data_IF_066953427388
#
_entry.id   IF_066953427388
#
_cell.length_a   1.000
_cell.length_b   1.000
_cell.length_c   1.000
_cell.angle_alpha   90.00
_cell.angle_beta   90.00
_cell.angle_gamma   90.00
#
_symmetry.space_group_name_H-M   'P 1'
#
loop_
_entity.id
_entity.type
_entity.pdbx_description
1 polymer ?
#
# COMPACT_ATOMS: atom_id res chain seq x y z
N UNK A 1 -7.69 -1.56 -19.40
CA UNK A 1 -7.20 0.22 -20.28
C UNK A 1 -8.51 0.39 -21.20
N UNK A 2 -9.54 0.73 -20.37
CA UNK A 2 -10.65 1.39 -21.26
C UNK A 2 -10.12 2.34 -20.83
N UNK A 3 -10.02 3.46 -22.46
CA UNK A 3 -9.69 4.73 -22.26
C UNK A 3 -8.30 5.56 -22.51
N UNK A 4 -7.32 4.68 -22.39
CA UNK A 4 -6.42 5.35 -22.23
C UNK A 4 -5.48 4.55 -23.87
N UNK A 5 -5.57 5.67 -25.22
CA UNK A 5 -4.67 5.25 -25.74
C UNK A 5 -3.29 5.70 -26.25
N UNK A 6 -2.37 5.52 -27.02
CA UNK A 6 -0.74 5.87 -27.29
C UNK A 6 -1.03 7.17 -28.02
N UNK A 7 -2.29 7.84 -27.96
CA UNK A 7 -2.08 9.27 -28.45
C UNK A 7 -1.88 10.07 -27.08
N UNK A 8 -2.76 9.55 -26.35
CA UNK A 8 -2.82 10.45 -24.85
C UNK A 8 -1.68 10.61 -24.20
N UNK A 9 -0.52 9.84 -24.48
CA UNK A 9 0.53 9.57 -24.39
C UNK A 9 2.01 10.63 -24.95
N UNK A 10 1.69 10.40 -26.02
CA UNK A 10 2.56 11.27 -26.84
C UNK A 10 2.11 12.26 -27.02
N UNK A 11 0.61 12.96 -26.70
CA UNK A 11 0.21 14.29 -26.75
C UNK A 11 0.50 14.75 -25.29
N UNK A 12 1.02 13.97 -24.25
CA UNK A 12 1.81 14.49 -23.02
C UNK A 12 -0.11 14.96 -21.99
N UNK A 13 -0.71 13.97 -22.38
CA UNK A 13 -2.03 14.24 -20.91
C UNK A 13 -1.56 13.59 -19.38
N UNK A 14 -1.02 14.28 -19.19
CA UNK A 14 -0.61 13.78 -17.64
C UNK A 14 -1.48 13.09 -17.07
N UNK A 15 -2.98 13.48 -16.75
CA UNK A 15 -3.87 12.99 -16.11
C UNK A 15 -4.05 11.30 -16.90
N UNK A 16 -3.99 10.80 -18.13
CA UNK A 16 -3.65 9.99 -18.45
C UNK A 16 -2.57 8.91 -17.77
N UNK A 17 -1.23 9.87 -18.01
CA UNK A 17 -0.51 9.03 -18.50
C UNK A 17 -0.03 8.74 -16.24
N UNK A 18 -0.72 9.65 -15.84
CA UNK A 18 -0.55 8.93 -14.41
C UNK A 18 -1.66 7.69 -14.12
N UNK A 19 -2.64 7.81 -14.63
CA UNK A 19 -3.77 6.94 -14.80
C UNK A 19 -2.84 5.66 -15.30
N UNK A 20 -2.25 5.60 -16.38
CA UNK A 20 -1.22 4.63 -16.80
C UNK A 20 -0.11 3.63 -16.34
N UNK A 21 0.34 4.92 -15.52
CA UNK A 21 1.35 4.45 -14.31
C UNK A 21 0.86 3.82 -13.05
N UNK A 22 0.19 4.36 -13.02
CA UNK A 22 -0.95 3.83 -11.16
C UNK A 22 -1.46 2.34 -11.74
N UNK A 23 -1.92 2.31 -13.10
CA UNK A 23 -2.56 1.26 -13.35
C UNK A 23 -1.16 0.03 -13.28
N UNK A 24 -0.17 0.31 -13.81
CA UNK A 24 0.82 -0.51 -14.02
C UNK A 24 1.38 -1.07 -12.34
N UNK A 25 1.51 0.18 -11.59
CA UNK A 25 2.39 -0.40 -10.50
C UNK A 25 1.01 -1.26 -9.57
N UNK A 26 -0.52 -0.90 -10.04
CA UNK A 26 -1.60 -1.71 -9.33
C UNK A 26 -1.10 -2.93 -9.47
N UNK A 27 -0.79 -3.35 -11.52
CA UNK A 27 -0.94 -4.65 -11.82
C UNK A 27 0.37 -5.86 -11.05
N UNK A 28 1.60 -5.15 -11.14
CA UNK A 28 2.95 -5.37 -11.20
C UNK A 28 3.24 -5.59 -9.97
N UNK A 29 3.52 -4.54 -9.03
CA UNK A 29 3.67 -4.87 -7.22
C UNK A 29 2.46 -5.07 -6.05
N UNK A 30 1.08 -4.34 -6.74
CA UNK A 30 0.29 -4.62 -5.44
C UNK A 30 -0.87 -5.69 -6.03
N UNK A 31 -0.91 -6.51 -6.96
CA UNK A 31 -2.12 -7.50 -6.88
C UNK A 31 -2.00 -8.90 -6.38
N UNK A 32 -0.24 -8.90 -6.67
CA UNK A 32 0.00 -10.15 -6.13
C UNK A 32 0.59 -10.48 -4.96
N UNK A 33 0.18 -9.70 -3.89
CA UNK A 33 0.12 -9.39 -2.22
C UNK A 33 -0.85 -10.11 -2.14
N UNK A 34 -0.73 -11.98 -1.38
CA UNK A 34 -1.71 -12.45 -0.73
C UNK A 34 -1.28 -12.57 0.79
N UNK A 35 -1.89 -12.26 1.89
CA UNK A 35 -1.92 -13.05 2.77
C UNK A 35 -2.77 -14.00 3.48
N UNK A 36 -2.14 -14.72 4.32
CA UNK A 36 -3.08 -16.09 4.80
C UNK A 36 -3.53 -15.38 5.66
N UNK A 37 -5.01 -15.02 5.80
CA UNK A 37 -6.24 -14.33 6.73
C UNK A 37 -6.29 -16.29 7.14
N UNK A 38 -5.15 -16.43 8.65
CA UNK A 38 -6.17 -17.83 9.57
C UNK A 38 -7.26 -18.25 9.70
N UNK A 39 -8.51 -17.21 9.58
CA UNK A 39 -9.55 -17.47 9.93
C UNK A 39 -11.26 -17.42 8.87
N UNK A 40 -10.28 -17.14 7.75
CA UNK A 40 -11.86 -17.05 6.68
C UNK A 40 -10.51 -17.40 5.36
N UNK A 41 -11.22 -18.62 4.68
CA UNK A 41 -10.64 -18.94 2.87
C UNK A 41 -11.04 -17.71 2.02
N UNK A 42 -11.40 -16.54 2.04
CA UNK A 42 -11.63 -15.44 1.39
C UNK A 42 -10.24 -15.04 0.63
N UNK A 43 -10.09 -14.64 -0.51
CA UNK A 43 -8.57 -14.10 -0.60
C UNK A 43 -9.00 -12.70 -1.10
N UNK A 44 -8.71 -11.43 0.45
CA UNK A 44 -9.32 -10.30 0.12
C UNK A 44 -8.38 -9.84 -0.64
N UNK A 45 -8.77 -8.60 -1.32
CA UNK A 45 -8.35 -7.80 -2.62
C UNK A 45 -6.74 -7.10 -2.25
N UNK A 46 -6.04 -7.35 -2.57
CA UNK A 46 -4.23 -7.72 -2.35
C UNK A 46 -3.94 -5.73 -1.75
N UNK A 47 -5.18 -4.90 -1.71
CA UNK A 47 -5.03 -3.52 -1.13
C UNK A 47 -5.62 -3.27 0.73
N UNK A 48 -6.54 -4.58 0.41
CA UNK A 48 -7.16 -4.80 2.29
C UNK A 48 -5.88 -5.76 2.56
N UNK A 49 -5.05 -6.88 1.56
CA UNK A 49 -4.15 -7.41 2.84
C UNK A 49 -3.15 -6.70 2.90
N UNK A 50 -2.64 -5.73 1.93
CA UNK A 50 -1.37 -4.98 2.67
C UNK A 50 -2.00 -4.13 3.92
N UNK A 51 -3.12 -3.41 4.08
CA UNK A 51 -3.44 -3.12 4.90
C UNK A 51 -3.56 -3.58 6.07
N UNK A 52 -3.99 -4.79 6.30
CA UNK A 52 -4.29 -6.02 7.25
C UNK A 52 -3.00 -6.21 7.55
N UNK A 53 -1.88 -6.13 6.49
CA UNK A 53 -0.22 -6.42 6.96
C UNK A 53 0.29 -5.64 7.70
N UNK A 54 0.30 -4.23 7.47
CA UNK A 54 0.20 -3.01 8.67
C UNK A 54 0.05 -2.66 9.71
N UNK A 55 -1.55 -2.92 9.83
CA UNK A 55 -1.73 -3.67 11.38
C UNK A 55 -1.47 -4.04 11.86
N UNK A 56 -1.25 -5.52 11.47
CA UNK A 56 -0.35 -6.92 12.41
C UNK A 56 0.71 -6.54 12.29
N UNK A 57 1.46 -6.21 11.65
CA UNK A 57 3.02 -5.73 11.98
C UNK A 57 3.26 -4.19 12.91
N UNK A 58 2.47 -3.25 13.31
CA UNK A 58 2.35 -2.38 13.66
C UNK A 58 1.68 -2.61 15.14
N UNK A 59 0.90 -3.83 15.56
CA UNK A 59 0.06 -3.67 16.79
C UNK A 59 1.38 -3.65 18.19
N UNK A 60 0.36 -2.89 18.65
CA UNK A 60 1.34 -2.69 19.78
C UNK A 60 2.09 -1.31 19.55
N UNK A 61 2.55 -0.64 18.79
CA UNK A 61 2.98 0.52 18.66
C UNK A 61 2.50 1.72 18.99
N UNK A 62 2.73 2.22 20.39
CA UNK A 62 2.44 3.38 20.86
C UNK A 62 1.58 4.81 19.64
N UNK A 63 0.23 5.37 19.69
CA UNK A 63 0.28 6.25 18.85
C UNK A 63 -0.13 6.19 17.49
N UNK A 64 0.18 4.54 16.97
CA UNK A 64 0.13 3.86 16.04
C UNK A 64 -1.35 3.43 15.61
N UNK A 65 -1.97 4.02 14.18
CA UNK A 65 -3.47 3.73 13.90
C UNK A 65 -3.44 3.56 12.98
N UNK A 66 -3.36 2.29 12.23
CA UNK A 66 -3.48 2.35 10.76
C UNK A 66 -5.03 1.84 9.85
N UNK A 67 -5.56 2.63 9.34
CA UNK A 67 -6.64 2.79 9.23
C UNK A 67 -6.78 2.55 7.53
N UNK A 68 -5.97 3.72 6.89
CA UNK A 68 -6.17 4.16 5.44
C UNK A 68 -4.84 4.20 4.91
N UNK A 69 -4.50 4.29 3.75
CA UNK A 69 -3.46 4.57 2.86
C UNK A 69 -3.16 6.21 2.89
N UNK A 70 -3.82 6.74 3.56
CA UNK A 70 -3.87 8.59 3.33
C UNK A 70 -3.01 9.31 5.05
N UNK A 71 -4.34 9.45 5.87
CA UNK A 71 -4.24 10.22 7.02
C UNK A 71 -3.49 9.61 8.22
N UNK A 72 -3.51 8.10 8.06
CA UNK A 72 -3.02 7.03 9.06
C UNK A 72 -1.43 7.13 8.72
N UNK A 73 -0.37 7.89 7.38
CA UNK A 73 0.46 7.61 7.62
C UNK A 73 1.40 9.40 7.55
N UNK A 74 0.28 10.68 8.03
CA UNK A 74 0.83 11.42 7.55
C UNK A 74 1.53 12.38 8.94
N UNK A 75 2.10 11.52 10.14
CA UNK A 75 2.44 11.50 11.15
C UNK A 75 3.81 11.26 11.37
N UNK A 76 4.09 10.53 10.44
CA UNK A 76 5.35 9.59 10.00
C UNK A 76 5.75 8.09 10.86
N UNK A 77 4.34 8.13 11.88
CA UNK A 77 4.40 7.05 12.88
C UNK A 77 4.59 5.66 12.22
N UNK A 78 3.95 5.42 11.54
CA UNK A 78 3.70 4.14 11.25
C UNK A 78 4.57 3.69 10.05
N UNK A 79 5.35 4.46 9.11
CA UNK A 79 6.51 4.25 8.69
C UNK A 79 7.63 3.39 9.56
N UNK A 80 7.52 4.50 10.82
CA UNK A 80 9.00 4.73 11.77
C UNK A 80 8.50 2.78 12.49
N UNK A 81 7.40 3.06 12.52
CA UNK A 81 6.75 1.56 13.55
C UNK A 81 7.00 -0.17 12.64
N UNK A 82 6.64 0.56 11.04
CA UNK A 82 7.01 -1.19 9.90
C UNK A 82 8.49 -0.93 10.05
N UNK A 83 9.20 -0.01 10.00
CA UNK A 83 11.16 -0.34 9.97
C UNK A 83 11.45 -0.95 11.41
N UNK A 84 10.95 -0.09 12.38
CA UNK A 84 11.31 -0.74 14.01
C UNK A 84 10.80 -2.25 14.18
N UNK A 85 9.40 -2.72 13.49
CA UNK A 85 9.00 -4.10 13.44
C UNK A 85 9.93 -5.19 13.09
N UNK A 86 10.85 -4.58 11.99
CA UNK A 86 11.37 -5.73 10.99
C UNK A 86 13.11 -5.73 11.44
N UNK A 87 13.51 -4.38 11.95
CA UNK A 87 14.60 -4.31 12.08
C UNK A 87 14.77 -2.99 13.48
N UNK A 88 14.60 -3.39 14.48
CA UNK A 88 14.55 -2.71 15.93
C UNK A 88 15.68 -1.59 15.84
N UNK A 89 16.77 -2.62 15.90
CA UNK A 89 18.25 -1.38 15.81
C UNK A 89 18.76 -0.35 15.21
N UNK A 90 17.58 -0.10 14.10
CA UNK A 90 17.49 1.15 13.16
C UNK A 90 16.63 2.43 13.47
N UNK A 91 16.08 2.02 14.49
CA UNK A 91 15.13 3.26 14.93
C UNK A 91 14.66 3.22 16.18
N UNK A 92 14.95 4.06 17.00
CA UNK A 92 14.55 4.05 18.50
C UNK A 92 13.50 4.70 18.90
N UNK A 93 12.24 3.64 18.89
CA UNK A 93 11.00 4.59 18.71
C UNK A 93 10.12 4.72 19.98
#
# INVERSE_FOLDING_TARGET
>A
LENIGAEDIADGNEHLILGLIWTIILRFTIENIEIEAKESGERKHAKEALLLWCQRKTAGYPNVRIDNFSSSWRSGLAFCALIHSHHPELINF
#
